data_IF_161295621463
#
_entry.id   IF_161295621463
#
_cell.length_a   1.000
_cell.length_b   1.000
_cell.length_c   1.000
_cell.angle_alpha   90.00
_cell.angle_beta   90.00
_cell.angle_gamma   90.00
#
_symmetry.space_group_name_H-M   'P 1'
#
loop_
_entity.id
_entity.type
_entity.pdbx_description
1 polymer ?
#
# COMPACT_ATOMS: atom_id res chain seq x y z
N UNK A 1 5.63 -19.18 0.02
CA UNK A 1 4.18 -18.45 0.16
C UNK A 1 3.23 -20.13 0.10
N UNK A 2 2.75 -20.57 1.46
CA UNK A 2 1.64 -22.15 0.89
C UNK A 2 0.30 -21.50 0.30
N UNK A 3 -0.36 -21.95 -0.06
CA UNK A 3 -1.34 -21.57 -1.27
C UNK A 3 -2.72 -21.08 0.57
N UNK A 4 -2.44 -22.25 1.53
CA UNK A 4 -3.44 -21.24 2.21
C UNK A 4 -3.06 -20.28 3.26
N UNK A 5 -1.77 -19.48 2.99
CA UNK A 5 -1.66 -18.26 3.18
C UNK A 5 -1.77 -17.42 2.66
N UNK A 6 -1.75 -17.48 0.90
CA UNK A 6 -2.29 -16.70 0.37
C UNK A 6 -3.68 -16.54 0.60
N UNK A 7 -4.63 -17.63 0.49
CA UNK A 7 -5.70 -17.24 1.18
C UNK A 7 -6.14 -16.61 1.88
N UNK A 8 -5.45 -16.65 3.44
CA UNK A 8 -5.60 -15.92 4.17
C UNK A 8 -5.63 -14.52 4.29
N UNK A 9 -4.22 -13.74 3.82
CA UNK A 9 -3.72 -12.63 3.26
C UNK A 9 -5.15 -11.87 2.59
N UNK A 10 -5.42 -12.70 1.49
CA UNK A 10 -6.47 -12.35 0.60
C UNK A 10 -8.00 -11.76 1.26
N UNK A 11 -8.33 -12.96 2.60
CA UNK A 11 -8.84 -12.34 3.47
C UNK A 11 -9.17 -11.64 4.23
N UNK A 12 -7.71 -11.31 5.06
CA UNK A 12 -7.46 -10.32 5.77
C UNK A 12 -7.67 -8.96 4.99
N UNK A 13 -6.95 -8.62 3.93
CA UNK A 13 -6.97 -7.50 2.83
C UNK A 13 -9.13 -7.11 2.70
N UNK A 14 -9.69 -8.20 2.38
CA UNK A 14 -11.10 -7.73 2.25
C UNK A 14 -11.95 -7.39 3.70
N UNK A 15 -11.20 -8.13 4.63
CA UNK A 15 -11.72 -7.53 6.38
C UNK A 15 -11.30 -6.02 6.56
N UNK A 16 -9.97 -6.10 6.38
CA UNK A 16 -10.04 -4.68 6.98
C UNK A 16 -10.12 -3.40 5.56
N UNK A 17 -10.58 -3.76 4.47
CA UNK A 17 -11.13 -2.88 3.69
C UNK A 17 -12.55 -2.21 3.73
N UNK A 18 -13.53 -3.06 5.01
CA UNK A 18 -14.67 -2.60 5.11
C UNK A 18 -14.57 -1.29 6.19
N UNK A 19 -15.41 -0.71 5.76
CA UNK A 19 -15.76 0.66 6.03
C UNK A 19 -15.70 0.52 8.14
N UNK A 20 -16.39 -0.41 8.32
CA UNK A 20 -16.26 -0.65 9.78
C UNK A 20 -14.83 -1.47 10.75
N UNK A 21 -13.64 -1.73 9.50
CA UNK A 21 -12.37 -2.75 9.87
C UNK A 21 -12.20 -1.87 10.99
N UNK A 22 -11.77 -2.39 12.26
CA UNK A 22 -10.95 -1.58 13.20
C UNK A 22 -9.62 -1.22 13.22
N UNK A 23 -8.84 -0.65 13.74
CA UNK A 23 -7.18 0.07 13.59
C UNK A 23 -6.64 -1.22 13.27
N UNK A 24 -6.69 -2.30 14.06
CA UNK A 24 -5.63 -3.36 13.59
C UNK A 24 -6.41 -4.03 12.56
N UNK A 25 -7.34 -4.20 11.92
CA UNK A 25 -7.81 -4.95 11.10
C UNK A 25 -7.49 -4.33 9.65
N UNK A 26 -7.56 -2.54 9.37
CA UNK A 26 -7.30 -1.92 8.86
C UNK A 26 -5.17 -1.86 8.53
N UNK A 27 -4.39 -2.12 9.68
CA UNK A 27 -2.87 -2.41 9.39
C UNK A 27 -2.58 -3.81 8.84
N UNK A 28 -3.52 -4.60 9.39
CA UNK A 28 -3.22 -5.84 8.76
C UNK A 28 -3.48 -6.53 7.65
N UNK A 29 -4.70 -5.55 6.80
CA UNK A 29 -4.98 -5.67 5.54
C UNK A 29 -3.55 -4.88 4.48
N UNK A 30 -3.33 -3.68 5.35
CA UNK A 30 -1.90 -3.05 4.71
C UNK A 30 -0.66 -3.87 4.48
N UNK A 31 -0.70 -4.73 5.81
CA UNK A 31 0.49 -5.62 5.96
C UNK A 31 0.63 -6.95 4.51
N UNK A 32 -1.16 -7.35 4.76
CA UNK A 32 -1.29 -8.24 3.67
C UNK A 32 -1.25 -8.07 2.43
N UNK A 33 -1.33 -6.50 2.01
CA UNK A 33 -1.31 -5.97 0.66
C UNK A 33 -0.04 -6.03 0.36
N UNK A 34 0.81 -5.64 1.09
CA UNK A 34 2.54 -5.24 0.63
C UNK A 34 2.93 -6.77 0.22
N UNK A 35 2.48 -7.81 1.75
CA UNK A 35 3.12 -9.07 1.14
C UNK A 35 2.53 -9.83 -0.07
N UNK A 36 1.33 -9.68 -0.49
CA UNK A 36 0.92 -9.94 -2.36
C UNK A 36 1.63 -9.32 -2.98
N UNK A 37 1.62 -8.09 -2.97
CA UNK A 37 2.42 -7.32 -3.72
C UNK A 37 4.02 -7.84 -4.15
N UNK A 38 5.05 -7.82 -3.22
CA UNK A 38 6.26 -8.24 -2.89
C UNK A 38 6.25 -9.46 -3.59
N UNK A 39 5.08 -10.60 -3.15
CA UNK A 39 4.97 -11.93 -3.92
C UNK A 39 4.43 -12.13 -5.08
N UNK A 40 3.87 -11.20 -6.00
CA UNK A 40 3.75 -10.45 -6.95
C UNK A 40 4.68 -10.42 -8.04
N UNK A 41 5.50 -9.44 -7.41
CA UNK A 41 7.15 -9.04 -8.00
C UNK A 41 7.98 -10.27 -8.48
N UNK A 42 8.17 -10.54 -6.86
CA UNK A 42 9.01 -11.84 -7.10
C UNK A 42 8.80 -12.71 -8.11
N UNK A 43 7.46 -13.06 -8.06
CA UNK A 43 6.91 -14.55 -9.42
C UNK A 43 7.22 -13.56 -10.79
N UNK A 44 7.42 -12.44 -11.25
CA UNK A 44 6.97 -10.98 -12.21
C UNK A 44 5.40 -11.70 -12.97
N UNK A 45 4.74 -11.74 -11.88
CA UNK A 45 3.24 -11.37 -12.40
C UNK A 45 2.53 -10.05 -12.61
N UNK A 46 3.36 -9.52 -13.48
CA UNK A 46 3.30 -8.26 -14.28
C UNK A 46 1.85 -7.61 -13.58
N UNK A 47 0.65 -8.12 -14.47
CA UNK A 47 -0.23 -7.29 -14.43
C UNK A 47 -1.20 -7.82 -12.99
N UNK A 48 -0.97 -9.15 -12.52
CA UNK A 48 -1.20 -8.73 -11.13
C UNK A 48 -0.95 -7.95 -10.39
N UNK A 49 0.60 -7.87 -10.11
CA UNK A 49 1.64 -6.61 -9.29
C UNK A 49 1.21 -5.28 -9.56
N UNK A 50 0.74 -5.17 -10.87
CA UNK A 50 -0.24 -3.24 -10.85
C UNK A 50 -1.33 -3.84 -10.08
N UNK A 51 -2.05 -4.28 -10.23
CA UNK A 51 -3.12 -4.49 -9.62
C UNK A 51 -3.26 -4.54 -8.13
N UNK A 52 -2.15 -4.99 -7.75
CA UNK A 52 -1.98 -5.45 -6.17
C UNK A 52 -1.37 -4.23 -5.61
N UNK A 53 -0.88 -3.25 -6.21
CA UNK A 53 -0.27 -2.19 -5.92
C UNK A 53 -1.24 -1.20 -5.66
N UNK A 54 -2.19 -1.16 -6.73
CA UNK A 54 -3.38 -0.30 -6.43
C UNK A 54 -4.31 -0.72 -4.88
N UNK A 55 -3.99 -1.62 -4.78
CA UNK A 55 -4.85 -1.85 -3.62
C UNK A 55 -4.19 -1.58 -2.43
N UNK A 56 -3.06 -2.11 -2.33
CA UNK A 56 -2.00 -1.84 -1.30
C UNK A 56 -2.13 -0.06 -0.96
N UNK A 57 -2.05 0.94 -1.95
CA UNK A 57 -2.57 2.21 -2.25
C UNK A 57 -3.91 2.50 -1.49
N UNK A 58 -4.82 2.13 -2.05
CA UNK A 58 -5.91 2.49 -1.70
C UNK A 58 -6.46 2.00 -0.15
N UNK A 59 -5.42 0.85 0.54
CA UNK A 59 -5.33 0.79 2.01
C UNK A 59 -4.47 1.30 2.94
N UNK A 60 -3.78 2.49 2.22
CA UNK A 60 -2.84 3.16 2.70
C UNK A 60 -1.53 2.29 3.64
N UNK A 61 -1.35 1.65 2.36
CA UNK A 61 0.27 0.88 2.87
C UNK A 61 1.44 1.53 2.23
N UNK A 62 2.12 1.62 3.06
CA UNK A 62 3.77 1.92 2.56
C UNK A 62 4.36 0.79 1.90
N UNK A 63 4.14 1.47 0.16
CA UNK A 63 5.17 0.85 -0.87
C UNK A 63 6.17 1.57 -0.96
N UNK A 64 7.19 0.74 -1.22
CA UNK A 64 8.51 0.97 -0.82
C UNK A 64 8.82 1.49 -2.40
N UNK A 65 9.85 2.16 -3.05
CA UNK A 65 10.21 2.97 -3.80
C UNK A 65 10.73 1.64 -5.33
N UNK A 66 11.14 0.50 -4.89
CA UNK A 66 11.45 -0.40 -5.87
C UNK A 66 10.55 -0.89 -6.48
N UNK A 67 9.48 -1.32 -5.18
CA UNK A 67 8.01 -1.99 -5.80
C UNK A 67 7.05 -1.10 -6.77
N UNK A 68 7.30 0.71 -6.68
CA UNK A 68 6.93 1.23 -7.53
C UNK A 68 7.41 1.68 -8.73
N UNK A 69 8.60 1.48 -8.65
CA UNK A 69 10.15 1.77 -10.58
C UNK A 69 8.84 0.08 -11.10
N UNK A 70 9.24 -0.78 -10.30
CA UNK A 70 8.52 -2.00 -11.35
C UNK A 70 7.39 -2.11 -11.63
N UNK A 71 6.28 -1.59 -10.83
CA UNK A 71 5.25 -1.58 -11.30
C UNK A 71 5.08 -0.37 -12.48
N UNK A 72 6.24 0.49 -12.42
CA UNK A 72 5.47 1.68 -13.35
C UNK A 72 6.47 1.02 -14.48
N UNK A 73 7.62 0.53 -14.75
CA UNK A 73 8.38 -0.42 -16.04
C UNK A 73 7.55 -1.40 -16.21
N UNK A 74 6.30 -2.17 -15.35
CA UNK A 74 5.64 -2.80 -16.20
C UNK A 74 4.09 -2.61 -17.05
N UNK A 75 4.02 -1.31 -15.98
CA UNK A 75 2.84 -0.66 -16.71
C UNK A 75 2.99 0.02 -17.78
N UNK A 76 3.92 0.47 -17.77
CA UNK A 76 4.83 1.01 -19.44
C UNK A 76 5.14 0.10 -20.51
N UNK A 77 5.45 -1.00 -20.39
CA UNK A 77 5.85 -2.04 -21.44
C UNK A 77 4.24 -2.51 -21.60
N UNK A 78 3.22 -2.84 -20.65
CA UNK A 78 1.78 -3.35 -20.99
C UNK A 78 1.12 -2.91 -22.23
N UNK A 79 0.39 -3.32 -22.95
CA UNK A 79 -0.10 -2.93 -24.46
C UNK A 79 -1.78 -1.79 -23.99
N UNK A 80 -1.51 -2.08 -22.97
CA UNK A 80 -2.66 -1.61 -22.27
C UNK A 80 -2.73 -0.12 -21.26
N UNK A 81 -2.76 1.08 -21.76
CA UNK A 81 -2.13 2.24 -21.43
C UNK A 81 -3.09 3.30 -19.78
N UNK A 82 -4.35 2.29 -20.16
CA UNK A 82 -4.88 2.25 -18.91
C UNK A 82 -4.48 1.91 -17.13
N UNK A 83 -3.17 1.38 -17.28
CA UNK A 83 -2.86 0.64 -16.36
C UNK A 83 -1.43 1.57 -15.68
N UNK A 84 -0.62 1.92 -17.00
CA UNK A 84 0.12 2.98 -17.05
C UNK A 84 -0.92 4.02 -16.09
N UNK A 85 -1.86 5.12 -16.49
CA UNK A 85 -1.86 5.94 -16.13
C UNK A 85 -2.81 5.43 -14.55
N UNK A 86 -3.12 4.89 -14.46
CA UNK A 86 -3.27 4.18 -13.22
C UNK A 86 -2.53 4.21 -12.03
N UNK A 87 -1.47 3.38 -12.36
CA UNK A 87 -0.14 3.77 -11.65
C UNK A 87 0.41 5.00 -11.08
N UNK A 88 0.51 6.10 -12.45
CA UNK A 88 0.71 7.32 -12.25
C UNK A 88 0.07 8.12 -11.25
N UNK A 89 -1.69 7.95 -11.20
CA UNK A 89 -2.68 8.56 -10.53
C UNK A 89 -2.38 8.12 -9.23
N UNK A 90 -2.29 6.57 -8.78
CA UNK A 90 -1.94 6.47 -7.08
C UNK A 90 -0.02 7.16 -7.05
N UNK A 91 0.72 6.86 -7.68
CA UNK A 91 2.21 7.58 -7.10
C UNK A 91 1.52 8.60 -6.66
N UNK A 92 0.88 10.10 -7.32
CA UNK A 92 0.28 11.41 -7.18
C UNK A 92 -0.27 11.42 -5.83
N UNK A 93 -1.07 10.19 -6.05
CA UNK A 93 -2.10 10.92 -4.74
C UNK A 93 -1.31 10.62 -3.20
N UNK A 94 -0.18 9.66 -3.28
CA UNK A 94 0.03 8.82 -2.27
C UNK A 94 1.10 9.87 -1.53
N UNK A 95 1.87 10.71 -2.45
CA UNK A 95 2.88 11.92 -2.55
C UNK A 95 2.16 13.29 -1.76
N UNK A 96 0.85 13.16 -2.17
CA UNK A 96 -0.14 13.87 -1.10
C UNK A 96 -0.21 13.59 0.22
N UNK A 97 0.29 12.77 0.63
CA UNK A 97 -0.64 12.16 2.37
C UNK A 97 0.58 12.76 2.62
N UNK A 98 0.43 13.85 3.82
CA UNK A 98 1.44 14.23 4.64
C UNK A 98 2.10 13.35 5.66
N UNK A 99 3.39 12.93 5.91
CA UNK A 99 4.29 12.45 6.94
C UNK A 99 3.33 13.08 8.24
N UNK A 100 2.25 12.55 8.69
CA UNK A 100 2.28 13.38 9.92
C UNK A 100 2.69 12.55 11.29
N UNK A 101 4.02 13.23 11.18
CA UNK A 101 4.43 12.26 12.55
C UNK A 101 6.07 13.06 13.51
N UNK A 102 5.95 13.99 13.11
CA UNK A 102 6.85 14.91 14.09
C UNK A 102 6.83 16.17 14.59
N UNK A 103 5.70 16.16 15.67
CA UNK A 103 5.70 17.13 17.06
C UNK A 103 4.92 16.15 18.34
N UNK A 104 5.84 16.21 19.01
CA UNK A 104 5.77 17.03 20.28
C UNK A 104 7.05 17.51 20.59
N UNK A 105 6.93 18.84 20.94
CA UNK A 105 7.91 19.72 21.46
C UNK A 105 6.87 21.13 22.82
N UNK A 106 5.52 20.30 23.23
CA UNK A 106 5.25 21.25 24.26
C UNK A 106 6.25 21.56 25.57
N UNK A 107 7.21 22.11 25.01
CA UNK A 107 8.04 22.34 26.19
C UNK A 107 7.11 23.51 27.11
N UNK A 108 6.61 22.58 27.96
CA UNK A 108 6.51 23.09 29.69
C UNK A 108 7.37 24.21 30.11
N UNK A 109 6.51 25.68 30.52
CA UNK A 109 6.66 26.69 30.76
C UNK A 109 5.90 27.07 31.97
N UNK A 110 6.02 26.60 33.16
CA UNK A 110 5.38 26.26 34.81
C UNK A 110 6.39 27.72 34.85
N UNK A 111 6.15 28.28 35.21
CA UNK A 111 6.36 29.60 36.17
C UNK A 111 5.05 30.49 36.61
N UNK A 112 4.71 29.73 37.70
CA UNK A 112 4.99 30.30 39.50
C UNK A 112 4.77 31.37 39.58
N UNK A 113 3.40 31.64 40.68
CA UNK A 113 3.11 32.53 41.99
C UNK A 113 3.05 33.97 41.38
#
# INVERSE_FOLDING_TARGET
MSRALIRSLKKTQRVGARAQASAAQQQDARSAALSLLQRSVRFKHDRLAVLRLANAVQLGANVDETLWEYCHAVASGMADPTQLQKVLTLRRGTTDQPIGGITPAESNSRRQE
#
